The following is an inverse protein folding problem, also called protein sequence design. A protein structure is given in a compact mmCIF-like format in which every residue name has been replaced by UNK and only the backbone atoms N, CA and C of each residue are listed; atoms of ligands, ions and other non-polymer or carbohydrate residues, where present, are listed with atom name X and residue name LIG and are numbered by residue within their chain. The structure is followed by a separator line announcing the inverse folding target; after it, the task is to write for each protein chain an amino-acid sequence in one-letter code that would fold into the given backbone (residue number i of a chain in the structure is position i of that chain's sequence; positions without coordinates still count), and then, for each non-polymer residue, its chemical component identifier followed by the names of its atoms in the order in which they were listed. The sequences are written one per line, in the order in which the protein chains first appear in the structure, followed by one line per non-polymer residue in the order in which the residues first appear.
data_IF_533875591033
#
_entry.id   IF_533875591033
#
_cell.length_a   1.000
_cell.length_b   1.000
_cell.length_c   1.000
_cell.angle_alpha   90.00
_cell.angle_beta   90.00
_cell.angle_gamma   90.00
#
_symmetry.space_group_name_H-M   'P 1'
#
loop_
_entity.id
_entity.type
_entity.pdbx_description
1 polymer ?
#
# COMPACT_ATOMS: atom_id res chain seq x y z
N UNK A 1 2.23 -19.27 -21.78
CA UNK A 1 2.90 -20.67 -21.80
C UNK A 1 4.10 -19.49 -21.23
N UNK A 2 4.23 -20.26 -19.82
CA UNK A 2 5.38 -20.10 -19.14
C UNK A 2 6.19 -21.00 -19.45
N UNK A 3 7.52 -19.98 -19.94
CA UNK A 3 8.87 -20.57 -20.03
C UNK A 3 9.10 -21.92 -19.10
N UNK A 4 10.02 -22.36 -19.86
CA UNK A 4 11.06 -23.29 -18.91
C UNK A 4 11.49 -23.28 -17.28
N UNK A 5 12.11 -21.82 -17.25
CA UNK A 5 12.43 -21.90 -16.04
C UNK A 5 11.76 -20.79 -15.61
N UNK A 6 10.53 -20.34 -15.52
CA UNK A 6 9.54 -20.10 -14.48
C UNK A 6 8.72 -20.82 -14.32
N UNK A 7 8.27 -22.71 -15.07
CA UNK A 7 7.80 -22.82 -14.06
C UNK A 7 8.66 -24.06 -13.51
N UNK A 8 9.94 -24.13 -13.93
CA UNK A 8 10.80 -24.39 -12.62
C UNK A 8 11.22 -23.68 -11.29
N UNK A 9 10.89 -22.67 -11.77
CA UNK A 9 10.89 -21.39 -10.10
C UNK A 9 9.44 -21.53 -9.16
N UNK A 10 8.27 -21.47 -9.90
CA UNK A 10 7.19 -22.18 -9.65
C UNK A 10 6.95 -23.38 -9.00
N UNK A 11 7.49 -23.94 -9.29
CA UNK A 11 7.65 -25.59 -8.85
C UNK A 11 8.18 -25.39 -6.96
N UNK A 12 9.84 -25.02 -7.42
CA UNK A 12 10.76 -24.56 -5.93
C UNK A 12 9.62 -24.14 -5.36
N UNK A 13 9.06 -22.81 -5.49
CA UNK A 13 8.35 -21.62 -4.73
C UNK A 13 7.68 -22.63 -3.97
N UNK A 14 6.69 -23.43 -4.49
CA UNK A 14 5.69 -24.41 -4.37
C UNK A 14 5.64 -25.76 -3.38
N UNK A 15 6.94 -26.10 -3.44
CA UNK A 15 7.67 -26.99 -2.75
C UNK A 15 8.23 -26.40 -1.28
N UNK A 16 8.93 -25.02 -1.72
CA UNK A 16 9.16 -24.27 -0.21
C UNK A 16 8.02 -23.98 0.71
N UNK A 17 6.76 -23.61 0.33
CA UNK A 17 5.77 -23.30 0.76
C UNK A 17 5.16 -24.34 1.29
N UNK A 18 5.71 -25.52 0.81
CA UNK A 18 4.72 -26.48 1.34
C UNK A 18 5.94 -26.69 2.97
N UNK A 19 6.66 -27.39 2.38
CA UNK A 19 8.04 -27.44 3.32
C UNK A 19 7.70 -26.86 4.40
N UNK A 20 7.86 -25.03 4.09
CA UNK A 20 7.54 -24.25 5.24
C UNK A 20 6.07 -24.31 5.96
N UNK A 21 5.29 -24.75 5.61
CA UNK A 21 3.77 -25.00 6.24
C UNK A 21 4.32 -25.91 7.18
N UNK A 22 4.27 -27.23 6.75
CA UNK A 22 4.82 -28.78 7.42
C UNK A 22 5.43 -28.53 8.66
N UNK A 23 6.64 -27.91 8.26
CA UNK A 23 7.76 -27.13 9.38
C UNK A 23 7.28 -26.69 10.57
N UNK A 24 6.49 -25.39 10.41
CA UNK A 24 5.66 -24.32 11.03
C UNK A 24 5.00 -25.13 11.94
N UNK A 25 3.52 -26.79 11.06
CA UNK A 25 2.70 -27.47 11.65
C UNK A 25 3.74 -28.64 12.72
N UNK A 26 4.61 -28.87 12.79
CA UNK A 26 5.10 -30.01 13.15
C UNK A 26 5.94 -29.39 14.19
N UNK A 27 5.88 -28.35 14.71
CA UNK A 27 7.29 -27.67 15.50
C UNK A 27 5.78 -26.77 16.80
N UNK A 28 4.71 -26.80 15.97
CA UNK A 28 3.76 -25.44 16.76
C UNK A 28 2.72 -26.43 17.06
N UNK A 29 1.97 -27.57 16.78
CA UNK A 29 0.78 -28.23 16.63
C UNK A 29 0.74 -28.73 17.58
N UNK A 30 0.27 -28.29 19.25
CA UNK A 30 -0.47 -29.06 19.97
C UNK A 30 -2.26 -30.04 19.98
N UNK A 31 -2.17 -30.58 21.02
CA UNK A 31 -3.51 -30.97 21.10
C UNK A 31 -4.43 -29.98 21.44
N UNK A 32 -4.61 -28.59 21.42
CA UNK A 32 -4.93 -28.20 21.92
C UNK A 32 -5.87 -27.33 20.46
N UNK A 33 -4.45 -27.10 19.71
CA UNK A 33 -4.74 -26.55 18.33
C UNK A 33 -5.02 -27.45 16.54
N UNK A 34 -4.87 -28.88 17.40
CA UNK A 34 -6.24 -30.16 16.49
C UNK A 34 -7.13 -29.94 17.19
N UNK A 35 -7.57 -29.69 18.28
CA UNK A 35 -9.17 -29.62 18.86
C UNK A 35 -9.70 -28.24 18.46
N UNK A 36 -8.88 -27.36 18.11
CA UNK A 36 -9.22 -25.81 17.95
C UNK A 36 -9.83 -25.69 16.29
N UNK A 37 -9.09 -26.29 15.19
CA UNK A 37 -8.96 -26.57 14.10
C UNK A 37 -9.94 -27.23 13.78
N UNK A 38 -10.52 -28.49 14.12
CA UNK A 38 -12.00 -29.31 14.14
C UNK A 38 -13.16 -28.30 14.31
N UNK A 39 -13.05 -27.35 15.12
CA UNK A 39 -14.10 -26.56 15.33
C UNK A 39 -14.26 -25.31 14.45
N UNK A 40 -13.35 -25.09 13.69
CA UNK A 40 -13.69 -24.02 12.87
C UNK A 40 -14.56 -24.46 11.75
N UNK A 41 -15.71 -23.46 11.58
CA UNK A 41 -16.77 -24.04 10.34
C UNK A 41 -16.09 -23.41 9.07
N UNK A 42 -16.59 -24.18 8.43
CA UNK A 42 -16.03 -23.75 7.22
C UNK A 42 -16.80 -23.46 6.19
N UNK A 43 -18.05 -22.02 7.06
CA UNK A 43 -18.59 -20.95 6.58
C UNK A 43 -17.52 -19.97 6.60
N UNK A 44 -16.81 -19.84 7.47
CA UNK A 44 -16.29 -18.72 7.88
C UNK A 44 -14.75 -18.76 7.09
N UNK A 45 -14.53 -19.67 6.64
CA UNK A 45 -13.56 -19.92 5.77
C UNK A 45 -13.86 -19.35 4.21
N UNK A 46 -15.03 -19.75 3.87
CA UNK A 46 -15.18 -19.69 2.84
C UNK A 46 -15.67 -18.16 2.50
N UNK A 47 -16.42 -17.51 3.51
CA UNK A 47 -16.74 -15.75 3.60
C UNK A 47 -15.38 -15.47 3.64
N UNK A 48 -13.91 -15.37 4.29
CA UNK A 48 -13.14 -15.47 3.99
C UNK A 48 -12.99 -14.98 2.93
N UNK A 49 -12.54 -16.13 2.03
CA UNK A 49 -12.32 -16.01 0.26
C UNK A 49 -13.35 -14.99 -0.16
N UNK A 50 -14.77 -14.57 0.15
CA UNK A 50 -15.08 -14.14 -0.62
C UNK A 50 -14.83 -12.39 -0.20
N UNK A 51 -14.81 -12.64 0.99
CA UNK A 51 -14.07 -10.90 1.17
C UNK A 51 -12.75 -10.32 0.82
N UNK A 52 -12.14 -11.71 0.71
CA UNK A 52 -10.81 -11.85 -0.12
C UNK A 52 -11.06 -11.26 -1.59
N UNK A 53 -11.63 -12.03 -2.15
CA UNK A 53 -11.97 -11.77 -3.84
C UNK A 53 -12.75 -10.15 -3.93
N UNK A 54 -13.44 -10.02 -2.91
CA UNK A 54 -13.43 -8.66 -2.78
C UNK A 54 -13.16 -7.34 -2.74
N UNK A 55 -12.60 -7.43 -1.95
CA UNK A 55 -11.14 -6.36 -1.32
C UNK A 55 -10.12 -6.54 -3.03
N UNK A 56 -9.79 -7.61 -3.77
CA UNK A 56 -8.90 -7.46 -4.20
C UNK A 56 -9.48 -6.69 -5.60
N UNK A 57 -10.89 -6.90 -5.67
CA UNK A 57 -11.45 -6.79 -7.35
C UNK A 57 -11.70 -4.86 -6.78
N UNK A 58 -12.13 -4.68 -5.69
CA UNK A 58 -12.37 -2.89 -5.35
C UNK A 58 -11.11 -2.84 -5.46
N UNK A 59 -10.24 -2.97 -4.91
CA UNK A 59 -7.88 -2.70 -5.07
C UNK A 59 -7.82 -2.76 -6.37
N UNK A 60 -8.46 -3.25 -7.24
CA UNK A 60 -7.65 -3.03 -8.68
C UNK A 60 -8.62 -2.19 -9.26
N UNK A 61 -9.71 -2.22 -9.25
CA UNK A 61 -10.27 -0.62 -9.79
C UNK A 61 -10.23 0.63 -9.40
N UNK A 62 -9.49 0.54 -7.72
CA UNK A 62 -9.42 1.75 -7.12
C UNK A 62 -7.99 1.84 -8.16
N UNK A 63 -6.80 1.03 -8.02
CA UNK A 63 -6.26 1.63 -8.99
C UNK A 63 -5.92 1.87 -10.55
N UNK A 64 -6.95 1.33 -11.01
CA UNK A 64 -7.20 1.61 -12.62
C UNK A 64 -7.83 3.11 -13.01
N UNK A 65 -8.85 3.16 -11.81
CA UNK A 65 -9.56 4.64 -11.22
C UNK A 65 -8.31 5.46 -11.13
N UNK A 66 -7.06 5.56 -10.08
CA UNK A 66 -6.05 6.21 -9.84
C UNK A 66 -5.04 6.53 -11.27
N UNK A 67 -4.97 5.65 -12.11
CA UNK A 67 -4.09 5.46 -13.13
C UNK A 67 -4.85 6.62 -14.10
N UNK A 68 -6.22 6.23 -14.25
CA UNK A 68 -6.58 7.10 -15.30
C UNK A 68 -6.53 8.90 -14.50
N UNK A 69 -6.64 8.89 -13.51
CA UNK A 69 -6.90 10.19 -13.08
C UNK A 69 -5.36 11.18 -13.06
N UNK A 70 -3.97 10.49 -12.84
CA UNK A 70 -3.29 10.75 -12.76
C UNK A 70 -2.47 10.74 -14.41
N UNK A 71 -2.97 9.43 -14.77
CA UNK A 71 -1.88 9.41 -16.18
C UNK A 71 -2.77 9.39 -17.00
N UNK A 72 -4.18 9.76 -17.44
CA UNK A 72 -5.14 9.99 -18.50
C UNK A 72 -5.36 8.62 -18.83
N UNK A 73 -4.81 7.69 -18.55
CA UNK A 73 -4.82 6.20 -19.08
C UNK A 73 -5.46 5.59 -18.11
N UNK A 74 -6.38 4.37 -18.13
CA UNK A 74 -6.28 3.01 -17.55
C UNK A 74 -5.39 2.05 -17.91
N UNK A 75 -4.61 1.58 -16.86
CA UNK A 75 -3.84 0.33 -16.85
C UNK A 75 -4.98 -0.81 -16.51
N UNK A 76 -4.02 -2.39 -17.23
CA UNK A 76 -5.38 -3.54 -17.70
C UNK A 76 -5.49 -3.64 -16.44
N UNK A 77 -6.41 -4.27 -16.14
CA UNK A 77 -7.37 -5.04 -14.40
C UNK A 77 -6.35 -6.10 -14.16
N UNK A 78 -5.78 -6.43 -15.11
CA UNK A 78 -4.55 -7.44 -14.98
C UNK A 78 -3.34 -7.31 -14.48
N UNK A 79 -2.98 -6.28 -14.99
CA UNK A 79 -2.32 -5.57 -14.52
C UNK A 79 -2.11 -4.79 -12.89
N UNK A 80 -3.16 -4.14 -12.46
CA UNK A 80 -3.94 -3.73 -11.33
C UNK A 80 -3.78 -5.14 -10.00
N UNK A 81 -4.59 -6.38 -10.85
CA UNK A 81 -4.05 -7.45 -9.64
C UNK A 81 -2.92 -8.36 -9.54
N UNK A 82 -2.15 -8.07 -10.76
CA UNK A 82 -0.89 -8.24 -10.82
C UNK A 82 0.26 -7.22 -9.62
N UNK A 83 -0.16 -6.40 -9.90
CA UNK A 83 0.32 -5.22 -8.91
C UNK A 83 0.10 -5.48 -7.37
N UNK A 84 -1.31 -6.22 -6.96
CA UNK A 84 -1.54 -6.45 -5.46
C UNK A 84 -0.85 -7.13 -5.13
N UNK A 85 -0.98 -8.68 -5.96
CA UNK A 85 -0.81 -9.73 -5.52
C UNK A 85 1.24 -9.98 -5.90
N UNK A 86 1.76 -9.26 -6.54
CA UNK A 86 3.49 -9.32 -6.77
C UNK A 86 3.59 -8.23 -5.43
N UNK A 87 3.10 -6.98 -5.29
CA UNK A 87 3.12 -6.22 -4.31
C UNK A 87 3.20 -6.79 -3.01
N UNK A 88 2.18 -7.25 -2.46
CA UNK A 88 1.78 -8.26 -1.08
C UNK A 88 2.81 -9.42 -0.78
N UNK A 89 3.63 -9.90 -1.71
CA UNK A 89 4.15 -11.03 -2.21
C UNK A 89 5.75 -10.57 -1.55
N UNK A 90 6.42 -9.32 -2.20
CA UNK A 90 7.52 -9.39 -2.17
C UNK A 90 7.23 -8.99 -0.89
N UNK A 91 6.62 -7.67 -0.42
CA UNK A 91 6.15 -7.18 0.98
C UNK A 91 6.60 -8.41 2.19
N UNK A 92 6.03 -9.24 2.01
CA UNK A 92 5.62 -10.65 2.37
C UNK A 92 7.45 -11.03 2.72
N UNK A 93 8.25 -11.21 1.82
CA UNK A 93 9.11 -11.84 2.10
C UNK A 93 10.16 -11.09 1.94
N UNK A 94 10.10 -9.57 2.16
CA UNK A 94 11.62 -8.63 2.27
C UNK A 94 11.15 -7.83 3.82
N UNK A 95 12.60 -7.87 4.69
CA UNK A 95 12.32 -6.92 5.50
C UNK A 95 11.87 -5.63 5.31
N UNK A 96 11.37 -5.10 6.23
CA UNK A 96 10.59 -3.54 6.41
C UNK A 96 9.35 -3.50 5.00
N UNK A 97 8.81 -4.56 4.41
CA UNK A 97 7.64 -4.69 3.29
C UNK A 97 8.94 -3.96 2.22
N UNK A 98 10.23 -4.29 1.99
CA UNK A 98 10.64 -3.03 1.35
C UNK A 98 10.99 -3.32 -0.26
N UNK A 99 10.14 -4.66 -0.81
CA UNK A 99 10.65 -5.08 -1.95
C UNK A 99 8.90 -4.35 -2.70
N UNK A 100 7.78 -4.47 -2.12
CA UNK A 100 6.41 -4.40 -2.42
C UNK A 100 6.52 -3.20 -3.47
N UNK A 101 7.10 -1.82 -3.25
CA UNK A 101 6.56 -0.75 -3.62
C UNK A 101 7.66 -0.70 -5.03
N UNK A 102 8.84 -1.53 -5.27
CA UNK A 102 10.07 -1.12 -6.19
C UNK A 102 8.63 -2.08 -7.25
N UNK A 103 8.59 -3.86 -7.03
CA UNK A 103 7.59 -4.12 -7.78
C UNK A 103 6.62 -3.62 -8.37
N UNK A 104 5.56 -3.06 -7.87
CA UNK A 104 4.31 -1.88 -8.32
C UNK A 104 4.71 -0.99 -8.85
N UNK A 105 5.92 -0.27 -8.80
CA UNK A 105 6.70 0.64 -9.86
C UNK A 105 7.03 0.01 -11.12
N UNK A 106 7.28 -1.37 -11.23
CA UNK A 106 8.02 -2.33 -12.32
C UNK A 106 6.76 -2.25 -13.07
N UNK A 107 5.73 -2.85 -12.47
CA UNK A 107 4.28 -2.91 -13.17
C UNK A 107 3.62 -1.92 -13.72
N UNK A 108 3.66 -0.56 -13.25
CA UNK A 108 3.20 0.60 -13.77
C UNK A 108 4.04 0.94 -14.82
N UNK A 109 5.16 0.40 -14.55
CA UNK A 109 6.26 1.11 -15.98
C UNK A 109 5.69 0.38 -17.11
N UNK A 110 5.98 -0.79 -16.60
CA UNK A 110 5.30 -2.25 -18.00
C UNK A 110 4.23 -1.38 -18.98
N UNK A 111 3.33 -0.88 -18.08
CA UNK A 111 2.47 -0.30 -18.81
C UNK A 111 2.40 1.40 -18.94
N UNK A 112 3.46 1.68 -19.18
CA UNK A 112 3.72 2.80 -19.73
C UNK A 112 3.69 3.71 -19.26
N UNK A 113 3.85 4.11 -18.26
CA UNK A 113 3.28 5.23 -17.21
C UNK A 113 4.84 5.74 -16.96
N UNK A 114 4.65 7.12 -16.73
CA UNK A 114 6.47 8.31 -16.74
C UNK A 114 6.33 7.69 -14.90
N UNK A 115 7.98 8.18 -14.59
CA UNK A 115 8.45 8.00 -13.35
C UNK A 115 7.54 8.52 -12.53
N UNK A 116 6.90 9.96 -13.11
CA UNK A 116 6.54 11.18 -11.89
C UNK A 116 5.25 10.54 -11.82
N UNK A 117 4.73 10.10 -12.65
CA UNK A 117 2.94 9.61 -12.29
C UNK A 117 3.07 8.38 -11.44
N UNK A 118 3.78 7.33 -11.88
CA UNK A 118 3.64 6.48 -10.78
C UNK A 118 3.90 6.68 -9.39
N UNK A 119 5.24 7.71 -9.03
CA UNK A 119 5.41 7.98 -7.88
C UNK A 119 4.36 9.09 -7.45
N UNK A 120 3.79 9.46 -7.97
CA UNK A 120 2.46 10.48 -7.28
C UNK A 120 1.15 9.35 -7.12
N UNK A 121 1.02 7.95 -8.01
CA UNK A 121 -0.04 7.16 -7.78
C UNK A 121 0.23 6.33 -6.30
N UNK A 122 1.65 6.21 -6.24
CA UNK A 122 1.72 5.13 -5.00
C UNK A 122 1.42 6.40 -3.68
N UNK A 123 2.09 7.50 -3.99
CA UNK A 123 1.55 8.48 -2.80
C UNK A 123 0.52 8.77 -2.94
N UNK A 124 -0.29 8.72 -3.60
CA UNK A 124 -1.95 9.02 -3.49
C UNK A 124 -2.62 8.01 -2.69
N UNK A 125 -2.04 7.20 -3.04
CA UNK A 125 -2.55 5.56 -2.58
C UNK A 125 -2.67 5.33 -0.94
N UNK A 126 -1.37 5.90 -0.66
CA UNK A 126 -1.14 6.02 1.02
C UNK A 126 -1.84 7.11 1.38
N UNK A 127 -1.80 8.33 0.89
CA UNK A 127 -2.84 9.32 1.60
C UNK A 127 -4.22 8.92 1.46
N UNK A 128 -4.60 8.19 0.16
CA UNK A 128 -6.34 8.32 0.37
C UNK A 128 -6.52 7.18 1.29
N UNK A 129 -5.39 6.20 1.60
CA UNK A 129 -5.56 5.09 2.84
C UNK A 129 -5.39 6.03 4.12
N UNK A 130 -4.65 6.53 4.41
CA UNK A 130 -4.59 7.14 5.40
C UNK A 130 -5.76 8.02 6.04
N UNK A 131 -6.32 8.91 4.92
CA UNK A 131 -7.94 9.61 4.98
C UNK A 131 -8.68 8.90 5.37
N UNK A 132 -8.48 7.69 4.36
CA UNK A 132 -9.84 7.08 4.76
C UNK A 132 -10.16 6.52 5.93
N UNK A 133 -8.88 5.44 6.68
CA UNK A 133 -8.92 5.53 7.90
C UNK A 133 -9.21 6.20 8.69
N UNK A 134 -8.87 7.67 8.51
CA UNK A 134 -9.06 8.62 10.09
C UNK A 134 -10.34 9.45 9.88
N UNK A 135 -11.44 9.02 8.66
CA UNK A 135 -12.31 9.58 8.32
C UNK A 135 -13.59 8.33 8.91
N UNK A 136 -12.84 7.45 8.72
CA UNK A 136 -14.05 5.63 9.40
C UNK A 136 -13.88 6.02 10.96
N UNK A 137 -12.33 5.84 11.52
CA UNK A 137 -12.05 6.34 12.80
C UNK A 137 -13.23 7.75 13.28
N UNK A 138 -12.99 8.64 12.77
CA UNK A 138 -14.55 9.42 13.49
C UNK A 138 -15.89 8.81 13.47
N UNK A 139 -16.43 8.28 12.79
CA UNK A 139 -17.61 7.41 12.50
C UNK A 139 -17.84 6.60 13.61
N UNK A 140 -16.68 5.54 13.60
CA UNK A 140 -16.56 4.78 14.93
C UNK A 140 -15.95 5.21 16.30
N UNK A 141 -16.09 6.44 16.40
CA UNK A 141 -15.25 6.58 17.64
C UNK A 141 -15.93 6.30 19.27
N UNK A 142 -17.50 6.86 18.88
CA UNK A 142 -18.33 6.86 19.52
C UNK A 142 -18.61 5.44 20.48
N UNK A 143 -18.43 4.37 19.69
CA UNK A 143 -18.76 2.63 19.48
C UNK A 143 -17.56 2.24 20.26
N UNK A 144 -16.49 2.94 19.85
CA UNK A 144 -15.00 2.52 20.50
C UNK A 144 -14.63 2.64 21.67
N UNK A 145 -14.96 4.33 21.83
CA UNK A 145 -15.17 4.96 23.50
C UNK A 145 -15.89 3.98 24.39
N UNK A 146 -17.12 3.72 23.96
CA UNK A 146 -18.14 2.98 25.05
C UNK A 146 -17.80 1.62 25.35
N UNK A 147 -16.97 0.80 24.77
CA UNK A 147 -16.44 -0.40 24.63
C UNK A 147 -15.49 -0.37 25.18
N UNK A 148 -14.37 0.23 25.40
CA UNK A 148 -13.27 -0.25 25.63
C UNK A 148 -13.16 0.48 27.22
N UNK A 149 -12.60 -0.74 28.00
CA UNK A 149 -11.65 -0.62 28.98
C UNK A 149 -10.96 1.06 28.68
N UNK A 150 -10.89 1.80 30.00
CA UNK A 150 -10.25 2.79 30.06
C UNK A 150 -8.77 2.72 29.97
N UNK A 151 -8.23 1.52 30.39
CA UNK A 151 -6.07 1.15 29.85
C UNK A 151 -6.34 1.43 28.27
N UNK A 152 -7.34 0.86 27.68
CA UNK A 152 -7.40 0.87 26.48
C UNK A 152 -6.97 2.16 25.48
N UNK A 153 -7.92 3.30 26.36
CA UNK A 153 -7.84 4.59 26.15
C UNK A 153 -7.00 5.32 25.48
N UNK A 154 -5.61 5.08 26.33
CA UNK A 154 -4.23 5.69 26.19
C UNK A 154 -4.21 5.11 25.34
N UNK A 155 -4.06 4.15 24.47
CA UNK A 155 -3.06 3.44 23.49
C UNK A 155 -3.88 3.66 22.29
N UNK A 156 -5.43 3.86 22.46
CA UNK A 156 -6.02 4.73 21.09
C UNK A 156 -5.67 5.85 20.83
N UNK A 157 -5.15 6.71 22.11
CA UNK A 157 -4.58 8.38 21.87
C UNK A 157 -3.41 8.75 21.78
N UNK A 158 -2.77 7.57 21.45
CA UNK A 158 -1.12 7.41 21.05
C UNK A 158 -1.58 6.95 19.30
N UNK A 159 -2.18 6.22 19.01
CA UNK A 159 -2.44 5.86 17.50
C UNK A 159 -2.74 6.68 16.73
N UNK A 160 -3.95 7.54 17.39
CA UNK A 160 -4.47 9.13 16.50
C UNK A 160 -3.41 10.18 16.55
N UNK A 161 -2.60 10.12 17.97
CA UNK A 161 -1.42 11.53 17.34
C UNK A 161 -0.29 10.84 16.86
N UNK A 162 -0.12 9.80 16.36
CA UNK A 162 1.00 8.95 15.97
C UNK A 162 0.27 9.15 14.30
N UNK A 163 -0.46 8.97 13.87
CA UNK A 163 -1.57 9.31 12.75
C UNK A 163 -1.37 10.04 12.22
N UNK A 164 -1.64 11.27 12.92
CA UNK A 164 -1.80 13.05 12.76
C UNK A 164 -0.81 13.96 12.77
N UNK A 165 0.83 12.91 13.56
CA UNK A 165 2.10 13.83 13.19
C UNK A 165 2.38 13.17 11.93
N UNK A 166 1.95 11.85 11.37
CA UNK A 166 2.53 11.56 10.40
C UNK A 166 1.72 11.89 9.18
N UNK A 167 0.45 12.32 9.65
CA UNK A 167 -0.25 13.01 8.43
C UNK A 167 0.32 14.49 7.78
N UNK A 168 0.60 15.21 9.56
CA UNK A 168 0.97 16.59 9.00
C UNK A 168 2.17 16.73 8.26
N UNK A 169 3.69 15.73 8.79
CA UNK A 169 4.64 15.36 8.10
C UNK A 169 4.83 15.22 6.70
N UNK A 170 3.56 15.05 6.71
CA UNK A 170 3.21 14.42 4.75
C UNK A 170 2.97 15.51 4.09
N UNK A 171 1.96 16.51 4.77
CA UNK A 171 1.55 17.99 4.48
C UNK A 171 2.93 18.13 4.00
N UNK A 172 3.44 18.87 4.85
CA UNK A 172 4.54 19.89 4.88
C UNK A 172 5.46 19.39 3.73
N UNK A 173 5.80 17.83 3.56
CA UNK A 173 6.54 17.54 2.50
C UNK A 173 6.51 17.64 1.29
N UNK A 174 5.07 17.36 1.10
CA UNK A 174 4.21 18.01 -0.05
C UNK A 174 4.37 19.60 -0.66
N UNK A 175 4.35 20.38 0.28
CA UNK A 175 3.98 21.62 0.18
C UNK A 175 5.44 22.26 0.05
N UNK A 176 6.44 21.54 0.44
CA UNK A 176 7.61 22.61 0.21
C UNK A 176 8.73 21.84 -0.46
N UNK A 177 8.13 21.33 -2.21
CA UNK A 177 9.17 20.42 -2.60
C UNK A 177 10.25 21.22 -2.89
N UNK A 178 10.61 22.42 -2.99
CA UNK A 178 11.97 23.20 -3.09
C UNK A 178 12.82 23.41 -1.81
N UNK A 179 12.48 23.24 -0.61
CA UNK A 179 12.94 22.67 0.53
C UNK A 179 13.78 21.76 0.39
N UNK A 180 12.93 20.34 0.08
CA UNK A 180 13.87 18.88 -0.41
C UNK A 180 14.76 18.94 -1.44
N UNK A 181 14.69 19.80 -2.57
CA UNK A 181 15.36 20.45 -3.40
C UNK A 181 16.69 20.75 -2.92
N UNK A 182 16.57 21.87 -1.73
CA UNK A 182 17.33 22.67 -1.15
C UNK A 182 18.44 21.86 -0.48
N UNK A 183 17.89 20.89 -0.10
CA UNK A 183 17.97 20.39 1.27
C UNK A 183 19.41 18.94 0.47
N UNK A 184 18.81 18.30 -0.23
CA UNK A 184 19.74 17.62 -1.30
C UNK A 184 20.77 17.89 -1.94
N UNK A 185 20.32 19.52 -2.63
CA UNK A 185 21.38 19.99 -3.17
C UNK A 185 22.71 20.95 -1.93
N UNK A 186 22.47 20.78 -0.89
CA UNK A 186 23.21 21.19 0.31
C UNK A 186 24.09 20.19 0.70
N UNK A 187 23.52 18.54 0.85
CA UNK A 187 24.10 17.72 1.17
C UNK A 187 24.89 17.01 0.06
N UNK A 188 24.12 17.21 -1.22
CA UNK A 188 25.43 16.50 -2.40
C UNK A 188 26.45 17.88 -3.06
N UNK A 189 26.76 19.27 -2.75
CA UNK A 189 27.33 20.10 -3.62
C UNK A 189 28.26 20.42 -2.09
N UNK A 190 28.71 19.62 -1.15
CA UNK A 190 29.45 20.45 -0.44
C UNK A 190 30.18 21.20 -0.65
N UNK A 191 30.29 22.11 -0.46
CA UNK A 191 31.36 23.31 -1.35
C UNK A 191 31.04 23.68 -2.89
N UNK A 192 30.51 23.31 -3.44
CA UNK A 192 29.90 23.33 -5.26
C UNK A 192 30.85 22.62 -5.64
N UNK A 193 31.42 22.13 -5.11
CA UNK A 193 31.91 20.81 -6.50
C UNK A 193 30.82 19.46 -6.72
N UNK A 194 30.47 19.38 -8.35
CA UNK A 194 29.69 18.46 -8.31
C UNK A 194 30.47 16.67 -8.39
N UNK A 195 29.65 16.28 -7.15
CA UNK A 195 30.37 14.77 -6.41
C UNK A 195 29.30 13.60 -7.77
N UNK A 196 29.46 12.98 -7.13
CA UNK A 196 29.38 11.40 -7.63
C UNK A 196 27.59 10.86 -7.06
N UNK A 197 27.22 12.05 -5.71
CA UNK A 197 26.06 11.43 -5.48
C UNK A 197 25.24 12.98 -6.41
N UNK A 198 26.08 14.44 -6.94
CA UNK A 198 24.83 14.59 -7.61
C UNK A 198 24.52 14.19 -9.15
N UNK A 199 25.25 13.62 -9.42
CA UNK A 199 24.47 12.45 -10.63
C UNK A 199 23.74 11.56 -10.25
N UNK A 200 23.50 11.07 -9.48
CA UNK A 200 22.46 10.33 -8.88
C UNK A 200 21.25 11.07 -8.66
N UNK A 201 21.32 12.00 -7.45
CA UNK A 201 20.61 13.11 -7.07
C UNK A 201 19.76 13.79 -8.25
N UNK A 202 20.15 14.02 -9.59
CA UNK A 202 19.71 15.02 -10.65
C UNK A 202 18.48 14.45 -11.48
N UNK A 203 18.51 13.16 -11.19
CA UNK A 203 17.50 12.35 -11.84
C UNK A 203 16.11 12.15 -11.47
N UNK A 204 16.85 11.87 -9.75
CA UNK A 204 15.89 11.67 -8.69
C UNK A 204 15.33 13.02 -8.42
N UNK A 205 15.75 14.67 -8.28
CA UNK A 205 15.06 15.47 -7.80
C UNK A 205 14.13 16.37 -9.08
N UNK A 206 14.45 15.94 -10.39
CA UNK A 206 13.58 16.04 -11.78
C UNK A 206 11.96 15.21 -11.21
N UNK A 207 12.25 14.04 -11.07
CA UNK A 207 11.63 13.81 -11.02
C UNK A 207 10.31 13.69 -9.94
N UNK A 208 11.08 14.33 -8.83
CA UNK A 208 10.09 14.91 -7.67
C UNK A 208 9.52 15.55 -7.67
N UNK A 209 10.30 16.78 -8.43
CA UNK A 209 9.55 18.04 -8.86
C UNK A 209 7.77 17.77 -9.67
N UNK A 210 8.19 16.65 -11.14
CA UNK A 210 7.13 16.14 -11.70
C UNK A 210 6.15 16.05 -10.77
N UNK A 211 5.82 15.22 -10.03
CA UNK A 211 5.49 14.07 -9.22
C UNK A 211 4.46 15.34 -7.92
N UNK A 212 5.57 16.48 -7.65
CA UNK A 212 4.28 17.27 -6.76
C UNK A 212 3.64 18.13 -8.11
N UNK A 213 4.11 18.27 -9.04
CA UNK A 213 3.33 18.97 -10.15
C UNK A 213 2.10 18.42 -10.14
N UNK A 214 2.32 17.33 -10.34
CA UNK A 214 1.10 16.14 -10.74
C UNK A 214 0.30 15.96 -9.65
N UNK A 215 0.56 16.09 -8.54
CA UNK A 215 -0.20 15.33 -6.87
C UNK A 215 -0.88 17.15 -7.57
N UNK A 216 -0.21 18.52 -7.31
CA UNK A 216 -1.11 19.94 -7.39
C UNK A 216 -1.84 20.09 -8.22
N UNK A 217 -1.84 19.77 -9.57
CA UNK A 217 -2.65 19.44 -10.32
C UNK A 217 -4.29 18.52 -10.64
N UNK A 218 -3.43 17.69 -9.36
CA UNK A 218 -4.63 16.28 -9.38
C UNK A 218 -5.43 17.02 -8.40
N UNK A 219 -5.38 17.67 -7.27
CA UNK A 219 -5.89 18.37 -6.19
C UNK A 219 -6.92 19.42 -6.64
N UNK A 220 -5.79 20.27 -7.65
CA UNK A 220 -6.80 21.53 -8.26
C UNK A 220 -7.63 21.43 -8.90
N UNK A 221 -7.39 20.60 -9.76
CA UNK A 221 -7.97 20.14 -11.26
C UNK A 221 -9.29 19.22 -11.13
N UNK A 222 -8.86 17.83 -10.03
CA UNK A 222 -10.25 17.05 -10.16
C UNK A 222 -10.42 17.00 -9.04
N UNK A 223 -10.78 17.70 -8.09
CA UNK A 223 -11.52 17.61 -6.93
C UNK A 223 -12.39 16.59 -6.65
N UNK A 224 -13.57 16.54 -7.46
CA UNK A 224 -14.77 15.76 -7.37
C UNK A 224 -14.16 14.12 -7.36
N UNK A 225 -12.92 13.47 -8.10
CA UNK A 225 -12.56 12.46 -8.73
C UNK A 225 -11.87 12.16 -7.26
N UNK A 226 -11.24 12.68 -6.60
CA UNK A 226 -10.45 12.84 -5.00
C UNK A 226 -11.43 12.59 -4.36
N UNK A 227 -12.79 12.93 -4.34
CA UNK A 227 -13.98 12.87 -3.00
C UNK A 227 -14.36 11.08 -3.64
N UNK A 228 -15.07 10.95 -4.85
CA UNK A 228 -14.80 9.88 -5.40
C UNK A 228 -14.10 8.87 -5.26
N UNK A 229 -12.87 9.09 -5.12
CA UNK A 229 -11.93 8.08 -4.54
C UNK A 229 -11.38 7.67 -3.26
N UNK A 230 -12.04 8.88 -2.85
CA UNK A 230 -11.96 8.43 -0.70
C UNK A 230 -12.74 7.63 -1.09
N UNK A 231 -14.11 7.81 -1.03
CA UNK A 231 -15.48 7.17 -0.73
C UNK A 231 -15.02 5.47 -1.00
N UNK A 232 -14.40 5.24 -2.62
CA UNK A 232 -14.46 4.28 -2.91
C UNK A 232 -13.31 3.51 -2.07
N UNK A 233 -11.98 4.40 -1.50
CA UNK A 233 -11.01 3.75 -0.38
C UNK A 233 -11.84 3.40 0.60
N UNK A 234 -12.98 3.70 1.43
CA UNK A 234 -13.40 3.64 2.35
C UNK A 234 -14.44 2.09 2.34
N UNK A 235 -14.94 2.02 1.09
CA UNK A 235 -15.37 1.07 0.97
C UNK A 235 -14.59 -0.29 0.56
N UNK A 236 -13.33 -0.20 0.24
CA UNK A 236 -12.41 -1.23 0.38
C UNK A 236 -11.85 -1.70 1.81
N UNK A 237 -12.21 -0.72 2.70
CA UNK A 237 -11.71 -0.81 3.74
C UNK A 237 -12.69 -1.75 4.53
N UNK A 238 -14.02 -2.12 4.14
CA UNK A 238 -14.91 -2.76 5.15
C UNK A 238 -14.16 -4.43 4.70
N UNK A 239 -14.12 -5.06 3.55
CA UNK A 239 -14.08 -6.17 3.08
C UNK A 239 -12.06 -6.31 4.10
N UNK A 240 -11.14 -5.60 3.91
CA UNK A 240 -10.16 -5.36 3.89
C UNK A 240 -9.97 -5.55 5.83
N UNK A 241 -10.65 -4.97 6.56
CA UNK A 241 -11.04 -5.26 8.53
C UNK A 241 -12.02 -6.15 8.73
N UNK A 242 -13.43 -6.78 7.65
CA UNK A 242 -14.09 -7.39 8.40
C UNK A 242 -13.43 -8.84 8.32
N UNK A 243 -12.80 -9.02 7.32
CA UNK A 243 -11.63 -10.44 7.38
C UNK A 243 -11.22 -10.86 9.47
N UNK A 244 -10.98 -10.25 9.58
CA UNK A 244 -10.43 -9.80 11.23
C UNK A 244 -11.63 -9.86 12.33
N UNK A 245 -12.26 -9.63 11.74
CA UNK A 245 -13.54 -9.73 12.68
C UNK A 245 -14.51 -11.59 12.34
N UNK A 246 -14.24 -12.35 11.28
CA UNK A 246 -15.14 -13.50 11.32
C UNK A 246 -14.16 -14.77 11.86
#
# INVERSE_FOLDING_TARGET
MLTKNTAKGLRIFLILVVITITLILVFTVTEETVSALKKIKWIYLFSSIILLLAYVLLEAIRIELLSKTISGHFIRFSSSVLFIFCGAFLSAVTPFQAGGAPVQMYILKKEGMEWDKILTLLLMRGILYILSAFLLSIIFIKDFLSSTPYSIGMLSWYAVITYAVIFGLLIILLSKPVALKRFFFRISMPRGRRTRLTYILLPVSRVSHGMVKTFKTMWSDKPLHIIGLIFFTSLVYLPDHSIAYM
#
